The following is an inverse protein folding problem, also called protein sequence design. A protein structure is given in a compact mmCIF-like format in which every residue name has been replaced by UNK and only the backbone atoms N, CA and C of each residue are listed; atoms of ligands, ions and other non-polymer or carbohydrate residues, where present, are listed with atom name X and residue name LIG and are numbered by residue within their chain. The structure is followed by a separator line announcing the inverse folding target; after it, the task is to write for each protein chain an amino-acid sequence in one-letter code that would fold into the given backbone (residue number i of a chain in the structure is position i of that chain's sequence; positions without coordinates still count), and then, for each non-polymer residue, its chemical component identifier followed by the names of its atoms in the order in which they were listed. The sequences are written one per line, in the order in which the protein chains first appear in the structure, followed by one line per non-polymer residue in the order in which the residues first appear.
data_IF_873719503834
#
_entry.id   IF_873719503834
#
_cell.length_a   1.000
_cell.length_b   1.000
_cell.length_c   1.000
_cell.angle_alpha   90.00
_cell.angle_beta   90.00
_cell.angle_gamma   90.00
#
_symmetry.space_group_name_H-M   'P 1'
#
loop_
_entity.id
_entity.type
_entity.pdbx_description
1 polymer ?
#
# COMPACT_ATOMS: atom_id res chain seq x y z
N UNK A 1 -16.01 5.44 30.28
CA UNK A 1 -15.01 4.55 30.17
C UNK A 1 -14.93 4.58 28.45
N UNK A 2 -13.56 5.21 28.27
CA UNK A 2 -13.44 5.32 26.38
C UNK A 2 -13.33 3.71 26.39
N UNK A 3 -13.40 3.18 25.13
CA UNK A 3 -13.39 2.05 24.82
C UNK A 3 -11.97 1.76 24.07
N UNK A 4 -11.07 2.96 24.16
CA UNK A 4 -9.51 3.06 23.74
C UNK A 4 -8.84 3.13 24.88
N UNK A 5 -9.21 2.77 26.35
CA UNK A 5 -8.36 2.74 27.64
C UNK A 5 -7.76 1.36 27.33
N UNK A 6 -8.49 0.64 26.99
CA UNK A 6 -8.16 -1.57 27.26
C UNK A 6 -6.90 -1.50 26.33
N UNK A 7 -5.63 -1.29 26.55
CA UNK A 7 -4.62 -1.60 25.73
C UNK A 7 -4.65 -2.85 25.65
N UNK A 8 -4.83 -3.90 26.43
CA UNK A 8 -4.83 -5.57 26.30
C UNK A 8 -5.69 -5.80 25.33
N UNK A 9 -6.90 -5.52 25.24
CA UNK A 9 -7.65 -5.51 24.01
C UNK A 9 -6.98 -5.24 22.61
N UNK A 10 -6.97 -4.14 22.79
CA UNK A 10 -5.42 -3.13 21.44
C UNK A 10 -4.79 -4.37 20.96
N UNK A 11 -4.21 -4.85 21.93
CA UNK A 11 -2.83 -5.57 21.52
C UNK A 11 -2.91 -7.25 21.84
N UNK A 12 -4.25 -7.83 21.57
CA UNK A 12 -4.54 -9.04 21.53
C UNK A 12 -3.60 -10.11 20.81
N UNK A 13 -3.63 -9.69 19.82
CA UNK A 13 -2.26 -9.83 18.59
C UNK A 13 -1.12 -10.02 18.81
N UNK A 14 -0.80 -9.48 19.82
CA UNK A 14 0.80 -9.36 19.90
C UNK A 14 1.43 -9.56 21.28
N UNK A 15 2.48 -10.52 21.07
CA UNK A 15 3.49 -11.16 22.55
C UNK A 15 3.91 -9.81 23.02
N UNK A 16 4.39 -10.20 24.46
CA UNK A 16 5.05 -9.24 24.70
C UNK A 16 6.04 -8.70 24.14
N UNK A 17 6.83 -10.04 23.39
CA UNK A 17 8.28 -9.53 23.12
C UNK A 17 8.27 -8.63 21.85
N UNK A 18 7.00 -8.66 21.26
CA UNK A 18 6.42 -8.05 20.13
C UNK A 18 6.29 -6.60 20.65
N UNK A 19 5.51 -6.33 21.55
CA UNK A 19 5.66 -5.27 22.20
C UNK A 19 6.69 -4.07 22.50
N UNK A 20 7.30 -5.06 23.22
CA UNK A 20 8.76 -4.22 24.13
C UNK A 20 9.61 -3.70 22.43
N UNK A 21 9.76 -5.08 21.49
CA UNK A 21 9.96 -4.48 20.16
C UNK A 21 9.51 -3.31 19.51
N UNK A 22 8.57 -3.38 19.50
CA UNK A 22 7.64 -2.12 18.85
C UNK A 22 8.28 -0.79 19.90
N UNK A 23 8.05 -0.93 21.19
CA UNK A 23 8.39 0.28 21.76
C UNK A 23 9.75 0.58 21.86
N UNK A 24 10.50 -0.15 22.03
CA UNK A 24 11.87 0.10 21.48
C UNK A 24 12.35 1.07 20.66
N UNK A 25 11.50 0.44 19.14
CA UNK A 25 11.53 0.98 17.86
C UNK A 25 10.65 2.21 18.08
N UNK A 26 9.88 2.61 18.35
CA UNK A 26 9.36 4.53 18.23
C UNK A 26 10.07 4.66 19.01
N UNK A 27 10.36 4.49 20.14
CA UNK A 27 11.37 5.39 21.22
C UNK A 27 12.82 6.13 20.52
N UNK A 28 13.00 4.95 20.03
CA UNK A 28 14.42 5.33 18.70
C UNK A 28 14.26 6.74 17.51
N UNK A 29 12.98 6.00 16.97
CA UNK A 29 12.21 6.70 15.80
C UNK A 29 12.15 8.85 16.66
N UNK A 30 11.68 8.51 17.80
CA UNK A 30 11.30 9.97 18.65
C UNK A 30 12.32 11.00 18.64
N UNK A 31 13.61 9.68 17.91
CA UNK A 31 14.90 11.19 18.32
C UNK A 31 15.02 11.34 16.81
N UNK A 32 15.07 12.93 16.48
CA UNK A 32 15.06 12.86 14.88
C UNK A 32 16.69 12.82 14.54
N UNK A 33 17.63 13.17 15.61
CA UNK A 33 20.07 12.95 15.13
C UNK A 33 19.32 11.71 15.01
N UNK A 34 18.75 11.07 16.03
CA UNK A 34 19.39 8.94 15.74
C UNK A 34 18.39 8.59 14.51
N UNK A 35 17.18 8.91 14.32
CA UNK A 35 16.45 8.66 12.89
C UNK A 35 17.19 9.12 11.64
N UNK A 36 17.98 10.03 11.33
CA UNK A 36 18.84 11.34 10.69
C UNK A 36 20.04 10.19 10.18
N UNK A 37 20.53 9.93 11.63
CA UNK A 37 22.00 9.07 11.38
C UNK A 37 20.94 7.55 10.99
N UNK A 38 20.48 7.00 11.31
CA UNK A 38 19.83 5.41 10.88
C UNK A 38 19.61 5.58 9.53
N UNK A 39 19.04 6.39 9.03
CA UNK A 39 19.24 6.68 7.72
C UNK A 39 19.94 6.84 6.57
N UNK A 40 21.35 7.63 6.86
CA UNK A 40 22.34 7.59 6.27
C UNK A 40 23.03 6.39 6.30
N UNK A 41 23.03 6.00 7.89
CA UNK A 41 23.74 4.42 7.46
C UNK A 41 23.10 3.43 6.68
N UNK A 42 21.34 3.27 6.78
CA UNK A 42 20.85 2.22 6.04
C UNK A 42 20.81 2.51 4.16
N UNK A 43 21.09 3.59 4.02
CA UNK A 43 21.15 4.09 2.70
C UNK A 43 22.49 4.31 2.19
N UNK A 44 23.56 4.05 3.34
CA UNK A 44 24.87 3.80 2.98
C UNK A 44 24.90 2.10 2.93
N UNK A 45 24.60 1.48 3.49
CA UNK A 45 25.00 0.29 3.58
C UNK A 45 23.81 -0.80 2.88
N UNK A 46 22.71 -0.11 2.08
CA UNK A 46 22.22 -0.28 0.80
C UNK A 46 22.64 -0.35 -0.32
N UNK A 47 23.25 0.87 -0.63
CA UNK A 47 24.03 1.30 -1.77
C UNK A 47 25.48 0.45 -2.25
N UNK A 48 25.91 -0.20 -0.69
CA UNK A 48 26.92 -0.58 -0.49
C UNK A 48 27.04 -2.00 -0.90
N UNK A 49 25.64 -2.78 -0.99
CA UNK A 49 25.26 -4.36 -0.70
C UNK A 49 25.68 -4.85 0.36
N UNK A 50 26.23 -4.14 1.48
CA UNK A 50 26.30 -4.93 2.95
C UNK A 50 25.29 -6.39 3.07
N UNK A 51 25.87 -7.29 3.09
CA UNK A 51 25.79 -8.64 4.04
C UNK A 51 24.40 -8.45 5.51
N UNK A 52 23.63 -9.03 5.46
CA UNK A 52 22.73 -8.75 6.48
C UNK A 52 21.68 -7.89 6.61
N UNK A 53 21.95 -6.88 5.96
CA UNK A 53 21.21 -5.26 6.26
C UNK A 53 19.74 -5.42 5.63
N UNK A 54 19.63 -6.41 5.12
CA UNK A 54 18.11 -6.82 4.50
C UNK A 54 17.35 -7.68 5.68
N UNK A 55 18.31 -8.82 6.53
CA UNK A 55 17.85 -9.48 7.03
C UNK A 55 17.47 -8.60 8.28
N UNK A 56 18.49 -7.73 8.67
CA UNK A 56 18.34 -6.42 9.90
C UNK A 56 16.86 -5.80 9.51
N UNK A 57 16.75 -5.04 8.35
CA UNK A 57 15.33 -4.14 8.17
C UNK A 57 14.62 -4.60 8.00
N UNK A 58 14.15 -6.19 7.74
CA UNK A 58 13.12 -7.64 7.58
C UNK A 58 12.64 -7.59 8.76
N UNK A 59 13.74 -7.95 10.27
CA UNK A 59 13.30 -8.46 11.44
C UNK A 59 13.00 -7.46 12.03
N UNK A 60 12.93 -6.15 11.72
CA UNK A 60 12.23 -4.76 12.50
C UNK A 60 11.67 -3.91 11.94
N UNK A 61 12.38 -3.02 11.42
CA UNK A 61 11.18 -2.06 10.25
C UNK A 61 10.06 -2.48 9.75
N UNK A 62 10.12 -3.61 8.69
CA UNK A 62 9.66 -4.27 7.50
C UNK A 62 8.55 -5.13 8.49
N UNK A 63 9.03 -5.98 9.68
CA UNK A 63 8.16 -6.76 10.69
C UNK A 63 7.32 -5.73 11.16
N UNK A 64 7.43 -4.60 11.58
CA UNK A 64 6.00 -3.62 12.23
C UNK A 64 4.85 -2.84 10.89
N UNK A 65 5.70 -2.73 9.92
CA UNK A 65 4.73 -1.66 8.99
C UNK A 65 4.09 -2.61 7.72
N UNK A 66 4.66 -3.66 7.51
CA UNK A 66 4.43 -4.83 6.64
C UNK A 66 3.48 -6.05 7.31
N UNK A 67 2.98 -5.98 6.27
CA UNK A 67 1.92 -7.59 6.36
C UNK A 67 2.71 -8.85 5.94
N UNK A 68 3.66 -8.78 4.80
CA UNK A 68 4.50 -9.66 4.00
C UNK A 68 5.06 -9.02 3.22
N UNK A 69 6.05 -10.02 2.59
CA UNK A 69 7.29 -9.27 1.20
C UNK A 69 6.51 -9.95 0.06
N UNK A 70 5.45 -10.82 0.05
CA UNK A 70 4.67 -11.51 -0.74
C UNK A 70 3.06 -11.91 0.00
N UNK A 71 2.79 -12.27 -1.03
CA UNK A 71 1.07 -12.68 -0.34
C UNK A 71 0.97 -14.49 -0.01
N UNK A 72 1.79 -15.25 0.45
CA UNK A 72 1.76 -15.80 1.22
C UNK A 72 2.11 -15.51 2.40
N UNK A 73 3.72 -14.90 2.49
CA UNK A 73 3.93 -14.36 3.58
C UNK A 73 3.00 -13.86 4.37
N UNK A 74 1.74 -12.61 3.50
CA UNK A 74 0.98 -11.84 4.02
C UNK A 74 0.19 -12.91 4.67
N UNK A 75 -0.64 -13.69 3.75
CA UNK A 75 -1.77 -14.92 3.86
C UNK A 75 -1.84 -15.10 5.99
N UNK A 76 -0.35 -15.31 6.35
CA UNK A 76 -0.32 -15.58 8.07
C UNK A 76 -0.64 -14.33 8.68
N UNK A 77 -0.42 -13.37 8.14
CA UNK A 77 -1.11 -12.23 9.33
C UNK A 77 -2.43 -11.96 8.88
N UNK A 78 -3.05 -12.16 7.62
CA UNK A 78 -4.02 -11.92 7.52
C UNK A 78 -5.33 -12.55 8.59
N UNK A 79 -4.80 -14.07 8.09
CA UNK A 79 -4.69 -15.46 9.28
C UNK A 79 -5.45 -15.24 10.70
N UNK A 80 -4.36 -14.38 11.18
CA UNK A 80 -3.87 -14.33 12.47
C UNK A 80 -4.86 -12.97 12.69
N UNK A 81 -5.25 -11.92 12.04
CA UNK A 81 -5.87 -10.92 12.03
C UNK A 81 -7.56 -11.22 12.13
N UNK A 82 -7.81 -12.14 11.22
CA UNK A 82 -9.20 -12.43 10.80
C UNK A 82 -9.66 -13.22 12.08
N UNK A 83 -8.82 -13.83 12.99
CA UNK A 83 -8.77 -15.13 14.22
C UNK A 83 -9.12 -13.87 15.36
N UNK A 84 -9.47 -12.55 15.49
CA UNK A 84 -9.65 -12.02 15.88
C UNK A 84 -10.77 -10.96 15.38
N UNK A 85 -11.27 -11.30 14.29
CA UNK A 85 -12.61 -10.58 14.05
C UNK A 85 -12.13 -9.46 13.07
N UNK A 86 -10.61 -9.40 12.48
CA UNK A 86 -10.36 -8.07 11.55
C UNK A 86 -10.13 -8.60 10.57
N UNK A 87 -10.66 -7.86 9.34
CA UNK A 87 -10.23 -7.97 8.34
C UNK A 87 -8.88 -7.56 7.96
N UNK A 88 -8.55 -7.65 6.69
CA UNK A 88 -7.46 -7.31 5.82
C UNK A 88 -7.71 -6.47 4.66
N UNK A 89 -6.80 -5.63 4.09
CA UNK A 89 -6.71 -4.92 3.22
C UNK A 89 -5.56 -5.02 2.13
N UNK A 90 -5.23 -5.36 1.33
CA UNK A 90 -4.22 -5.48 0.52
C UNK A 90 -3.79 -4.37 -0.17
N UNK A 91 -2.13 -3.35 0.14
CA UNK A 91 -1.79 -2.34 -0.21
C UNK A 91 -0.27 -2.49 -1.15
N UNK A 92 -0.51 -2.48 -2.23
CA UNK A 92 0.55 -2.49 -2.66
C UNK A 92 1.65 -1.24 -2.99
N UNK A 93 2.21 -1.23 -1.99
CA UNK A 93 3.27 -0.31 -2.24
C UNK A 93 4.41 -0.03 -3.33
N UNK A 94 4.08 0.54 -3.85
CA UNK A 94 4.93 0.84 -5.65
C UNK A 94 4.93 2.54 -5.83
N UNK A 95 4.67 3.19 -4.88
CA UNK A 95 5.35 4.71 -4.69
C UNK A 95 6.29 4.99 -5.09
N UNK A 96 6.15 6.44 -5.80
CA UNK A 96 7.65 7.13 -6.71
C UNK A 96 8.12 6.39 -7.69
N UNK A 97 7.22 5.66 -8.31
CA UNK A 97 7.92 4.59 -9.62
C UNK A 97 6.51 5.29 -11.18
N UNK A 98 7.10 5.87 -11.57
CA UNK A 98 6.34 6.95 -12.84
C UNK A 98 6.66 6.72 -14.12
N UNK A 99 7.03 4.96 -14.07
CA UNK A 99 6.86 4.47 -15.36
C UNK A 99 5.94 3.67 -16.04
N UNK A 100 5.46 3.57 -16.97
CA UNK A 100 4.29 2.61 -17.65
C UNK A 100 4.29 1.10 -17.46
N UNK A 101 5.53 0.55 -17.22
CA UNK A 101 5.79 -1.12 -16.67
C UNK A 101 5.54 -0.85 -15.50
N UNK A 102 5.79 0.06 -14.30
CA UNK A 102 5.00 0.27 -12.68
C UNK A 102 3.91 0.40 -12.91
N UNK A 103 3.12 0.97 -13.56
CA UNK A 103 1.42 1.27 -14.03
C UNK A 103 1.18 0.25 -13.95
N UNK A 104 1.21 -0.81 -15.53
CA UNK A 104 0.62 -1.85 -15.96
C UNK A 104 1.32 -3.14 -14.36
N UNK A 105 2.09 -3.17 -14.10
CA UNK A 105 2.23 -3.82 -12.58
C UNK A 105 1.75 -4.00 -11.53
N UNK A 106 1.34 -2.58 -10.88
CA UNK A 106 0.22 -2.28 -10.14
C UNK A 106 -1.26 -2.43 -10.82
N UNK A 107 -1.53 -2.44 -12.18
CA UNK A 107 -2.51 -2.90 -12.54
C UNK A 107 -2.83 -4.86 -12.30
N UNK A 108 -1.66 -5.34 -12.48
CA UNK A 108 -1.59 -6.58 -12.32
C UNK A 108 -1.68 -7.27 -11.14
N UNK A 109 -1.27 -6.46 -10.19
CA UNK A 109 -1.33 -6.80 -8.95
C UNK A 109 -2.60 -6.56 -8.21
N UNK A 110 -2.90 -5.27 -8.80
CA UNK A 110 -4.34 -5.08 -8.56
C UNK A 110 -5.41 -6.30 -8.35
N UNK A 111 -5.50 -6.91 -10.12
CA UNK A 111 -6.60 -7.95 -10.09
C UNK A 111 -6.05 -9.11 -9.41
N UNK A 112 -4.65 -9.52 -9.20
CA UNK A 112 -4.11 -10.82 -8.30
C UNK A 112 -5.02 -10.46 -6.88
N UNK A 113 -4.92 -9.31 -6.34
CA UNK A 113 -5.48 -9.28 -5.11
C UNK A 113 -6.95 -9.52 -5.06
N UNK A 114 -7.67 -9.16 -6.39
CA UNK A 114 -9.14 -9.79 -6.43
C UNK A 114 -9.53 -10.95 -6.46
N UNK A 115 -8.94 -11.48 -7.64
CA UNK A 115 -8.93 -12.94 -7.72
C UNK A 115 -8.87 -13.31 -5.65
N UNK A 116 -7.63 -12.77 -4.99
CA UNK A 116 -7.41 -13.09 -3.64
C UNK A 116 -8.56 -13.20 -2.47
N UNK A 117 -9.49 -12.02 -2.83
CA UNK A 117 -10.58 -11.79 -1.93
C UNK A 117 -11.62 -12.28 -2.61
N UNK A 118 -11.83 -13.08 -3.98
CA UNK A 118 -13.08 -13.45 -4.05
C UNK A 118 -13.52 -14.76 -2.89
N UNK A 119 -14.34 -14.26 -2.61
CA UNK A 119 -15.25 -15.31 -1.57
C UNK A 119 -14.21 -15.54 -0.17
N UNK A 120 -13.62 -14.68 -0.29
CA UNK A 120 -12.70 -14.48 1.62
C UNK A 120 -13.15 -14.01 2.00
N UNK A 121 -13.70 -14.13 3.12
CA UNK A 121 -14.46 -13.22 4.20
C UNK A 121 -13.42 -11.93 4.85
N UNK A 122 -11.92 -12.74 4.95
CA UNK A 122 -10.69 -12.16 5.69
C UNK A 122 -10.54 -11.14 4.55
N UNK A 123 -10.22 -10.85 3.92
CA UNK A 123 -10.22 -9.99 2.73
C UNK A 123 -11.35 -8.88 2.19
N UNK A 124 -12.31 -8.52 2.70
CA UNK A 124 -13.52 -8.06 2.30
C UNK A 124 -13.99 -6.93 1.29
N UNK A 125 -12.56 -6.09 0.58
CA UNK A 125 -12.49 -5.22 -0.49
C UNK A 125 -10.90 -5.37 -0.60
N UNK A 126 -10.64 -4.97 -2.41
CA UNK A 126 -9.46 -4.99 -2.19
C UNK A 126 -9.32 -2.56 -2.66
N UNK A 127 -8.12 -2.47 -2.56
CA UNK A 127 -8.07 -0.95 -2.79
C UNK A 127 -6.74 -0.94 -3.64
N UNK A 128 -6.93 0.17 -4.61
CA UNK A 128 -5.74 0.98 -5.26
C UNK A 128 -5.77 2.23 -4.89
N UNK A 129 -4.32 3.07 -5.59
CA UNK A 129 -4.56 4.10 -5.11
C UNK A 129 -4.26 4.84 -7.15
N UNK A 130 -5.19 5.78 -7.14
CA UNK A 130 -5.20 6.33 -8.21
C UNK A 130 -3.45 6.82 -8.68
N UNK A 131 -2.42 7.32 -8.14
CA UNK A 131 -1.11 7.71 -8.43
C UNK A 131 -0.59 6.69 -8.93
N UNK A 132 -0.84 5.05 -8.76
CA UNK A 132 -0.22 3.76 -9.05
C UNK A 132 -0.82 3.62 -10.10
N UNK A 133 -1.87 4.42 -10.99
CA UNK A 133 -1.76 3.40 -12.09
C UNK A 133 -1.69 5.09 -13.45
N UNK A 134 -0.99 5.99 -12.85
CA UNK A 134 -0.92 7.14 -13.64
C UNK A 134 -0.15 8.22 -13.35
N UNK A 135 1.00 8.82 -13.71
CA UNK A 135 1.70 9.99 -13.68
C UNK A 135 0.67 11.35 -12.98
N UNK A 136 1.25 11.41 -11.60
CA UNK A 136 0.74 12.57 -10.83
C UNK A 136 0.20 13.61 -11.65
N UNK A 137 1.07 13.98 -12.35
CA UNK A 137 1.20 15.64 -13.19
C UNK A 137 0.24 15.20 -14.08
N UNK A 138 -0.01 14.19 -14.63
CA UNK A 138 -1.40 14.20 -15.58
C UNK A 138 -2.51 14.41 -15.28
N UNK A 139 -2.85 13.97 -13.56
CA UNK A 139 -4.06 13.83 -13.25
C UNK A 139 -4.67 15.44 -13.11
N UNK A 140 -3.24 16.41 -12.18
CA UNK A 140 -3.48 17.75 -12.02
C UNK A 140 -3.75 18.28 -13.69
N UNK A 141 -3.10 17.99 -14.62
CA UNK A 141 -3.60 18.36 -15.53
C UNK A 141 -4.89 18.21 -15.94
N UNK A 142 -5.69 16.79 -15.78
CA UNK A 142 -6.88 17.04 -15.74
C UNK A 142 -7.88 17.24 -15.28
N UNK A 143 -7.22 17.66 -14.09
CA UNK A 143 -8.31 18.36 -13.22
C UNK A 143 -8.34 19.66 -13.55
N UNK A 144 -7.21 20.17 -13.43
CA UNK A 144 -7.18 21.47 -14.48
C UNK A 144 -8.11 22.07 -15.65
N UNK A 145 -8.04 21.54 -16.20
CA UNK A 145 -8.99 21.11 -17.17
C UNK A 145 -7.80 21.76 -18.81
N UNK A 146 -6.71 21.59 -18.39
CA UNK A 146 -5.80 21.63 -19.50
C UNK A 146 -5.57 20.90 -20.54
N UNK A 147 -5.22 21.40 -21.75
CA UNK A 147 -5.38 20.35 -22.99
C UNK A 147 -4.35 19.91 -22.99
N UNK A 148 -4.20 18.18 -23.06
CA UNK A 148 -3.60 17.22 -22.67
C UNK A 148 -2.49 16.88 -24.73
N UNK A 149 -1.21 17.27 -24.43
CA UNK A 149 -0.98 16.97 -25.90
C UNK A 149 -1.20 15.68 -26.36
N UNK A 150 -0.41 15.01 -27.79
CA UNK A 150 -0.71 13.80 -28.08
C UNK A 150 0.05 12.49 -27.45
N UNK A 151 0.49 12.82 -26.88
CA UNK A 151 1.36 11.74 -25.79
C UNK A 151 0.96 11.53 -24.79
N UNK A 152 0.37 12.72 -23.95
CA UNK A 152 -0.91 13.12 -22.87
C UNK A 152 -2.01 12.04 -22.69
N UNK A 153 -2.50 12.24 -24.07
CA UNK A 153 -3.66 11.75 -24.15
C UNK A 153 -3.59 9.87 -24.85
N UNK A 154 -2.76 10.09 -24.88
CA UNK A 154 -2.23 8.48 -25.07
C UNK A 154 -2.12 7.91 -23.91
N UNK A 155 -1.38 8.75 -23.25
CA UNK A 155 -0.95 7.68 -21.43
C UNK A 155 -2.32 8.34 -20.34
N UNK A 156 -3.38 9.31 -20.92
CA UNK A 156 -4.28 9.12 -20.31
C UNK A 156 -5.53 7.76 -20.38
N UNK A 157 -5.44 7.75 -21.67
CA UNK A 157 -6.35 6.59 -22.39
C UNK A 157 -5.92 5.26 -21.76
N UNK A 158 -4.25 5.24 -21.38
CA UNK A 158 -3.71 4.29 -20.63
C UNK A 158 -4.39 3.88 -19.61
N UNK A 159 -4.53 4.97 -18.86
CA UNK A 159 -5.07 4.85 -17.26
C UNK A 159 -6.26 4.66 -17.21
N UNK A 160 -7.16 5.13 -18.18
CA UNK A 160 -9.08 4.88 -18.03
C UNK A 160 -8.59 3.61 -18.58
N UNK A 161 -8.07 2.69 -19.44
CA UNK A 161 -7.99 1.57 -19.72
C UNK A 161 -7.69 0.54 -18.18
N UNK A 162 -7.04 0.88 -17.60
CA UNK A 162 -6.20 0.41 -16.21
C UNK A 162 -7.73 0.01 -15.30
N UNK A 163 -8.14 1.68 -15.48
CA UNK A 163 -8.94 1.17 -14.34
C UNK A 163 -10.52 0.69 -14.78
N UNK A 164 -10.97 0.93 -16.04
CA UNK A 164 -11.59 -0.16 -16.23
C UNK A 164 -11.43 -1.70 -16.38
N UNK A 165 -10.31 -1.92 -16.78
CA UNK A 165 -9.61 -3.42 -16.22
C UNK A 165 -9.81 -4.21 -15.25
N UNK A 166 -9.44 -3.42 -13.92
CA UNK A 166 -9.64 -3.87 -12.30
C UNK A 166 -11.02 -3.95 -12.40
N UNK A 167 -11.94 -2.38 -12.56
CA UNK A 167 -13.63 -2.48 -12.24
C UNK A 167 -13.92 -3.11 -12.58
N UNK A 168 -14.15 -3.74 -13.99
CA UNK A 168 -14.85 -4.90 -14.70
C UNK A 168 -14.04 -6.43 -14.02
N UNK A 169 -12.99 -6.76 -13.58
CA UNK A 169 -12.60 -7.54 -13.01
C UNK A 169 -13.30 -7.46 -11.71
N UNK A 170 -13.32 -6.47 -11.01
CA UNK A 170 -13.88 -7.01 -9.63
C UNK A 170 -15.32 -6.96 -9.45
N UNK A 171 -16.29 -6.25 -10.55
CA UNK A 171 -17.57 -6.76 -11.01
C UNK A 171 -17.62 -7.99 -10.66
N UNK A 172 -16.82 -8.49 -11.86
CA UNK A 172 -16.89 -10.33 -12.35
C UNK A 172 -16.42 -11.10 -11.09
N UNK A 173 -15.92 -11.32 -10.39
CA UNK A 173 -15.97 -11.82 -9.55
C UNK A 173 -16.31 -11.79 -7.71
N UNK A 174 -17.68 -9.93 -7.82
CA UNK A 174 -18.73 -10.09 -7.07
C UNK A 174 -17.00 -9.92 -5.86
N UNK A 175 -16.36 -8.83 -6.33
CA UNK A 175 -15.12 -8.24 -5.01
C UNK A 175 -15.33 -6.68 -4.97
N UNK A 176 -15.74 -5.96 -3.58
CA UNK A 176 -15.90 -4.95 -3.92
C UNK A 176 -14.59 -4.56 -3.86
N UNK A 177 -14.50 -3.39 -4.94
CA UNK A 177 -13.08 -2.67 -5.03
C UNK A 177 -13.23 -0.95 -4.14
N UNK A 178 -11.84 -0.48 -3.55
CA UNK A 178 -12.09 1.00 -3.24
C UNK A 178 -11.07 1.87 -3.90
N UNK A 179 -11.23 2.88 -4.45
CA UNK A 179 -10.25 3.62 -4.89
C UNK A 179 -9.85 4.77 -3.73
N UNK A 180 -8.83 4.87 -3.31
CA UNK A 180 -7.93 5.09 -1.84
C UNK A 180 -8.27 6.66 -2.40
N UNK A 181 -8.68 7.97 -1.65
CA UNK A 181 -8.36 9.72 -2.24
C UNK A 181 -6.82 10.09 -1.38
N UNK A 182 -6.36 10.21 -2.56
CA UNK A 182 -5.28 10.67 -2.46
C UNK A 182 -5.33 12.22 -1.92
N UNK A 183 -4.35 13.55 -3.26
CA UNK A 183 -4.37 14.50 -3.27
C UNK A 183 -5.74 15.51 -3.52
N UNK A 184 -6.27 16.48 -2.79
CA UNK A 184 -7.35 17.28 -2.79
C UNK A 184 -6.95 17.59 -4.44
N UNK A 185 -5.84 17.83 -5.06
CA UNK A 185 -6.10 18.69 -6.66
C UNK A 185 -5.60 17.50 -7.76
N UNK A 186 -6.37 16.40 -7.24
CA UNK A 186 -6.38 15.14 -8.35
C UNK A 186 -7.71 14.75 -8.30
N UNK A 187 -8.27 14.92 -7.00
CA UNK A 187 -10.04 14.94 -7.03
C UNK A 187 -10.54 14.19 -8.11
N UNK A 188 -11.11 15.39 -8.47
CA UNK A 188 -12.02 15.69 -9.62
C UNK A 188 -11.70 14.81 -10.52
N UNK A 189 -10.54 14.77 -11.14
CA UNK A 189 -9.98 13.68 -12.72
C UNK A 189 -10.03 12.66 -12.03
N UNK A 190 -10.06 12.04 -11.07
CA UNK A 190 -9.90 10.87 -10.14
C UNK A 190 -11.93 10.57 -10.07
N UNK A 191 -12.73 11.22 -9.77
CA UNK A 191 -14.02 11.41 -9.69
C UNK A 191 -14.76 10.93 -10.86
N UNK A 192 -14.38 11.56 -11.85
CA UNK A 192 -14.89 11.77 -12.94
C UNK A 192 -14.65 10.63 -14.17
N UNK A 193 -13.55 9.46 -13.19
CA UNK A 193 -13.23 8.34 -13.69
C UNK A 193 -13.98 7.09 -13.40
N UNK A 194 -14.40 7.30 -11.74
CA UNK A 194 -15.30 6.59 -11.15
C UNK A 194 -16.84 6.46 -11.28
#
# INVERSE_FOLDING_TARGET
MSIFNNTEVAFVDKSTKQLEKAKWMFTMIQHPKLTNLGIKLLNFTVNNNFPFVETIVKNTLFEQFCGGVNKEDSKKVVNQMFSHHIGSIFDYATEGKETEEAFDDTCRETKENIIFAKGNPAVPFVVFKPTAFGRFDLYVKVQEGKALNDNEQAEWARVLKRYEEVCQMAYDNDVILMVDAEESWIQSAVDDIV
#
